data_IF_497766302267
#
_entry.id   IF_497766302267
#
_cell.length_a   1.000
_cell.length_b   1.000
_cell.length_c   1.000
_cell.angle_alpha   90.00
_cell.angle_beta   90.00
_cell.angle_gamma   90.00
#
_symmetry.space_group_name_H-M   'P 1'
#
loop_
_entity.id
_entity.type
_entity.pdbx_description
1 polymer ?
#
# COMPACT_ATOMS: atom_id res chain seq x y z
N UNK A 1 3.96 -14.99 16.49
CA UNK A 1 2.57 -14.49 17.04
C UNK A 1 2.42 -13.29 18.21
N UNK A 2 2.68 -13.75 19.29
CA UNK A 2 2.98 -13.04 20.15
C UNK A 2 2.96 -11.59 19.84
N UNK A 3 4.45 -11.24 19.03
CA UNK A 3 4.83 -10.22 18.77
C UNK A 3 3.27 -9.28 17.52
N UNK A 4 2.56 -10.19 16.75
CA UNK A 4 1.60 -9.68 16.12
C UNK A 4 0.41 -8.93 17.06
N UNK A 5 0.40 -9.86 18.16
CA UNK A 5 -1.10 -9.80 19.16
C UNK A 5 -0.63 -8.36 19.85
N UNK A 6 0.76 -8.19 20.10
CA UNK A 6 1.21 -6.98 21.14
C UNK A 6 1.35 -6.08 20.20
N UNK A 7 1.41 -6.03 18.97
CA UNK A 7 1.39 -4.80 17.93
C UNK A 7 -0.23 -4.58 17.53
N UNK A 8 -0.83 -5.25 17.75
CA UNK A 8 -2.40 -5.10 17.39
C UNK A 8 -2.73 -5.47 15.83
N UNK A 9 -2.08 -6.60 14.84
CA UNK A 9 -1.54 -6.57 14.16
C UNK A 9 -3.04 -7.82 14.04
N UNK A 10 -4.40 -7.17 13.03
CA UNK A 10 -5.36 -7.39 12.98
C UNK A 10 -5.88 -8.39 11.26
N UNK A 11 -4.87 -8.00 10.40
CA UNK A 11 -4.57 -7.79 8.59
C UNK A 11 -2.68 -8.38 8.55
N UNK A 12 -2.53 -9.36 7.99
CA UNK A 12 -1.72 -10.08 7.95
C UNK A 12 -1.20 -9.79 6.11
N UNK A 13 -0.87 -8.92 5.51
CA UNK A 13 -0.54 -8.86 3.79
C UNK A 13 0.86 -9.68 3.48
N UNK A 14 0.63 -10.72 3.10
CA UNK A 14 1.37 -11.81 2.20
C UNK A 14 1.68 -11.35 0.83
N UNK A 15 2.60 -11.14 0.47
CA UNK A 15 3.02 -10.42 -0.63
C UNK A 15 4.26 -11.59 -0.83
N UNK A 16 3.70 -12.75 -1.05
CA UNK A 16 4.42 -13.99 -1.84
C UNK A 16 3.46 -15.53 -2.67
N UNK A 17 3.90 -15.88 -2.93
CA UNK A 17 3.02 -17.16 -3.58
C UNK A 17 3.46 -18.42 -2.21
N UNK A 18 4.35 -18.46 -1.70
CA UNK A 18 4.83 -19.52 -1.44
C UNK A 18 5.21 -19.45 0.33
N UNK A 19 5.38 -18.53 0.94
CA UNK A 19 5.56 -18.40 1.99
C UNK A 19 4.41 -18.34 2.97
N UNK A 20 4.72 -19.20 4.18
CA UNK A 20 3.55 -19.41 4.95
C UNK A 20 2.49 -18.09 5.67
N UNK A 21 1.56 -18.47 5.79
CA UNK A 21 0.55 -17.19 6.51
C UNK A 21 1.24 -17.63 8.20
N UNK A 22 0.33 -16.03 9.20
CA UNK A 22 0.48 -16.27 10.23
C UNK A 22 -0.53 -17.10 10.42
N UNK A 23 -0.47 -18.02 12.11
CA UNK A 23 -1.35 -18.92 12.46
C UNK A 23 -1.54 -18.45 13.81
N UNK A 24 -1.96 -17.53 13.80
CA UNK A 24 -2.26 -16.33 14.71
C UNK A 24 -3.84 -16.26 14.62
N UNK A 25 -4.14 -16.36 16.16
CA UNK A 25 -5.68 -16.26 16.56
C UNK A 25 -6.35 -14.81 15.81
N UNK A 26 -7.20 -14.46 15.65
CA UNK A 26 -7.75 -13.25 15.43
C UNK A 26 -6.84 -12.17 14.15
N UNK A 27 -6.23 -12.76 13.54
CA UNK A 27 -5.66 -11.88 12.65
C UNK A 27 -5.64 -12.76 11.32
N UNK A 28 -6.54 -11.63 10.67
CA UNK A 28 -6.74 -12.09 8.84
C UNK A 28 -5.41 -12.74 8.03
N UNK A 29 -5.51 -12.86 7.16
CA UNK A 29 -4.09 -13.42 5.83
C UNK A 29 -4.92 -12.54 4.63
N UNK A 30 -4.39 -11.75 3.91
CA UNK A 30 -4.56 -11.42 2.35
C UNK A 30 -3.18 -11.84 1.84
N UNK A 31 -3.46 -12.48 0.99
CA UNK A 31 -2.27 -13.57 -0.03
C UNK A 31 -2.29 -12.34 -1.30
N UNK A 32 -1.18 -11.87 -1.78
CA UNK A 32 -0.97 -11.13 -3.06
C UNK A 32 0.02 -12.33 -4.00
N UNK A 33 -0.27 -12.86 -4.85
CA UNK A 33 0.68 -14.18 -5.17
C UNK A 33 1.65 -14.27 -6.17
N UNK A 34 2.47 -12.88 -5.92
CA UNK A 34 3.34 -12.20 -6.91
C UNK A 34 4.78 -13.33 -6.80
N UNK A 35 5.61 -13.16 -7.82
CA UNK A 35 6.99 -13.21 -7.48
C UNK A 35 8.25 -12.08 -6.97
N UNK A 36 9.07 -11.99 -7.04
CA UNK A 36 9.97 -10.98 -6.49
C UNK A 36 10.77 -10.79 -8.41
N UNK A 37 9.73 -10.99 -9.46
CA UNK A 37 10.13 -10.55 -10.58
C UNK A 37 9.82 -9.41 -10.89
N UNK A 38 11.05 -8.73 -11.77
CA UNK A 38 10.28 -7.38 -12.92
C UNK A 38 9.30 -7.29 -13.56
N UNK A 39 9.17 -8.87 -13.94
CA UNK A 39 8.39 -8.54 -15.11
C UNK A 39 6.57 -9.24 -14.53
N UNK A 40 6.75 -9.90 -12.89
CA UNK A 40 5.54 -9.57 -12.21
C UNK A 40 4.24 -8.27 -12.57
N UNK A 41 3.13 -9.06 -12.43
CA UNK A 41 2.14 -7.55 -12.38
C UNK A 41 1.77 -7.36 -11.21
N UNK A 42 2.48 -6.39 -10.55
CA UNK A 42 2.11 -6.11 -8.79
C UNK A 42 1.38 -5.21 -9.08
N UNK A 43 1.10 -4.19 -9.98
CA UNK A 43 -0.21 -2.80 -10.68
C UNK A 43 -1.12 -3.65 -9.72
N UNK A 44 -1.74 -5.03 -10.88
CA UNK A 44 -3.40 -4.67 -10.38
C UNK A 44 -3.44 -5.38 -9.99
N UNK A 45 -2.82 -5.45 -8.29
CA UNK A 45 -2.83 -5.85 -7.17
C UNK A 45 -2.71 -4.67 -5.98
N UNK A 46 -2.41 -3.80 -6.65
CA UNK A 46 -2.07 -2.39 -5.57
C UNK A 46 -3.42 -1.83 -5.00
N UNK A 47 -4.33 -1.29 -6.06
CA UNK A 47 -5.51 -1.15 -5.57
C UNK A 47 -7.00 -1.89 -4.48
N UNK A 48 -6.79 -3.06 -4.71
CA UNK A 48 -8.09 -3.67 -3.97
C UNK A 48 -6.95 -4.15 -2.49
N UNK A 49 -5.65 -4.18 -2.64
CA UNK A 49 -5.02 -4.55 -1.41
C UNK A 49 -4.46 -3.49 -0.45
N UNK A 50 -4.14 -2.16 -0.95
CA UNK A 50 -4.69 -0.66 -0.24
C UNK A 50 -5.57 -0.22 0.42
N UNK A 51 -7.12 -0.91 -0.47
CA UNK A 51 -8.64 -0.99 0.08
C UNK A 51 -8.52 -1.89 1.56
N UNK A 52 -8.02 -2.93 1.36
CA UNK A 52 -8.16 -3.77 2.53
C UNK A 52 -7.31 -3.64 3.73
N UNK A 53 -5.95 -3.23 3.38
CA UNK A 53 -5.17 -2.55 4.22
C UNK A 53 -6.06 -1.58 5.55
N UNK A 54 -6.24 -0.62 4.26
CA UNK A 54 -7.29 0.63 4.85
C UNK A 54 -8.37 0.30 5.85
N UNK A 55 -9.20 -0.59 5.19
CA UNK A 55 -10.21 -0.93 5.70
C UNK A 55 -9.98 -1.84 6.88
N UNK A 56 -9.06 -2.50 7.24
CA UNK A 56 -8.16 -3.09 8.44
C UNK A 56 -7.67 -2.35 9.42
N UNK A 57 -7.64 -0.85 8.77
CA UNK A 57 -6.84 0.37 9.81
C UNK A 57 -8.07 1.16 10.29
N UNK A 58 -8.97 0.96 9.57
CA UNK A 58 -9.88 1.77 9.75
C UNK A 58 -11.12 1.35 11.28
N UNK A 59 -11.03 0.21 11.17
CA UNK A 59 -11.40 -0.78 12.20
C UNK A 59 -10.66 -0.54 13.09
N UNK A 60 -9.82 0.03 13.36
CA UNK A 60 -8.81 0.44 14.88
C UNK A 60 -7.91 -0.63 14.89
N UNK A 61 -7.26 -2.15 13.43
CA UNK A 61 -6.14 -2.72 13.67
C UNK A 61 -4.98 -2.05 13.32
N UNK A 62 -4.26 -3.58 13.02
CA UNK A 62 -2.80 -2.77 12.44
C UNK A 62 -2.54 -3.49 10.88
N UNK A 63 -2.03 -3.40 10.43
CA UNK A 63 -1.46 -4.25 9.11
C UNK A 63 -0.20 -4.59 8.94
N UNK A 64 0.07 -5.93 9.01
CA UNK A 64 1.38 -6.43 8.77
C UNK A 64 1.63 -6.67 7.06
N UNK A 65 2.74 -6.03 6.15
CA UNK A 65 2.91 -6.58 5.17
C UNK A 65 4.41 -7.17 4.90
N UNK A 66 4.06 -8.65 4.69
CA UNK A 66 5.36 -9.15 4.61
C UNK A 66 5.28 -9.45 3.23
N UNK A 67 7.11 -9.96 3.02
CA UNK A 67 7.48 -10.99 2.02
C UNK A 67 8.66 -11.85 2.38
N UNK A 68 9.07 -13.02 1.66
CA UNK A 68 10.23 -13.25 1.84
C UNK A 68 11.40 -12.86 3.00
N UNK A 69 11.85 -11.41 1.70
CA UNK A 69 13.33 -10.78 2.09
C UNK A 69 12.53 -9.30 3.30
N UNK A 70 11.70 -9.27 3.23
CA UNK A 70 11.03 -8.00 3.56
C UNK A 70 12.13 -6.64 2.74
N UNK A 71 11.93 -7.00 1.24
CA UNK A 71 13.06 -5.73 0.45
C UNK A 71 12.37 -5.26 -0.49
N UNK A 72 11.75 -6.26 -1.28
CA UNK A 72 11.12 -5.80 -2.91
C UNK A 72 9.61 -5.76 -2.66
N UNK A 73 8.94 -7.10 -3.04
CA UNK A 73 7.49 -6.98 -2.60
C UNK A 73 6.69 -6.11 -1.33
N UNK A 74 7.20 -6.30 -0.09
CA UNK A 74 6.56 -5.68 0.71
C UNK A 74 6.63 -4.21 0.40
N UNK A 75 7.81 -3.42 0.23
CA UNK A 75 8.20 -2.41 0.20
C UNK A 75 7.43 -1.85 -0.57
N UNK A 76 7.32 -2.32 -1.60
CA UNK A 76 6.18 -2.14 -2.72
C UNK A 76 5.06 -1.56 -2.42
N UNK A 77 4.30 -2.69 -2.15
CA UNK A 77 2.65 -2.87 -1.37
C UNK A 77 3.02 -1.75 0.29
N UNK A 78 3.90 -1.51 0.58
CA UNK A 78 3.69 -0.53 1.81
C UNK A 78 3.80 0.63 0.98
N UNK A 79 5.00 0.65 0.20
CA UNK A 79 5.10 2.60 -0.84
C UNK A 79 3.43 2.62 -1.45
N UNK A 80 2.91 1.88 -2.05
CA UNK A 80 1.66 2.17 -2.63
C UNK A 80 0.35 2.62 -1.66
N UNK A 81 0.47 1.99 -0.61
CA UNK A 81 -0.81 2.21 0.14
C UNK A 81 -0.31 3.92 1.19
N UNK A 82 0.85 4.13 1.42
CA UNK A 82 1.24 5.42 1.52
C UNK A 82 0.89 6.39 0.69
N UNK A 83 1.31 6.12 -1.01
CA UNK A 83 0.37 7.14 -1.43
C UNK A 83 -1.12 6.90 -1.71
N UNK A 84 -1.93 6.34 -1.64
CA UNK A 84 -3.15 6.02 -2.16
C UNK A 84 -3.74 6.25 -0.93
N UNK A 85 -3.46 6.38 0.72
CA UNK A 85 -4.24 6.27 1.76
C UNK A 85 -3.90 7.68 2.55
N UNK A 86 -2.48 8.05 2.58
CA UNK A 86 -1.91 8.62 2.91
C UNK A 86 -1.26 10.37 2.61
N UNK A 87 -1.85 9.91 0.77
CA UNK A 87 -1.51 11.33 0.21
C UNK A 87 -0.27 11.54 -0.17
N UNK A 88 0.99 10.64 0.26
CA UNK A 88 2.46 11.03 0.05
C UNK A 88 2.91 11.08 -1.82
N UNK A 89 3.59 11.09 -2.08
CA UNK A 89 4.42 11.20 -3.56
C UNK A 89 5.30 10.20 -3.10
N UNK A 90 5.41 9.39 -4.14
CA UNK A 90 6.39 7.78 -4.18
C UNK A 90 7.42 7.88 -3.54
N UNK A 91 8.03 9.42 -3.91
CA UNK A 91 9.29 9.61 -3.71
C UNK A 91 9.37 9.62 -1.75
N UNK A 92 8.22 10.48 -1.40
CA UNK A 92 8.10 10.46 0.22
C UNK A 92 7.79 9.16 0.52
N UNK A 93 6.52 8.70 0.40
CA UNK A 93 6.52 7.48 0.49
C UNK A 93 7.51 6.31 0.60
N UNK A 94 8.24 6.16 0.13
CA UNK A 94 9.72 5.18 -0.35
C UNK A 94 10.33 5.85 0.86
N UNK A 95 10.75 7.02 0.69
CA UNK A 95 11.55 7.45 2.12
C UNK A 95 11.32 7.04 3.12
N UNK A 96 9.70 6.90 3.28
CA UNK A 96 9.19 6.66 4.63
C UNK A 96 9.79 5.11 5.14
N UNK A 97 8.98 4.40 3.62
CA UNK A 97 9.65 3.18 4.34
C UNK A 97 11.14 2.78 4.43
N UNK A 98 12.02 3.31 3.75
CA UNK A 98 13.50 3.19 3.85
C UNK A 98 14.00 3.66 5.10
N UNK A 99 13.25 4.68 5.61
CA UNK A 99 14.10 5.39 7.09
C UNK A 99 13.48 4.09 8.19
N UNK A 100 12.42 3.42 7.91
CA UNK A 100 11.89 2.37 8.90
C UNK A 100 12.76 0.82 8.53
N UNK A 101 12.77 0.75 7.29
CA UNK A 101 13.61 -0.58 6.63
C UNK A 101 14.68 -0.20 5.81
N UNK A 102 15.98 0.04 6.23
CA UNK A 102 17.14 0.50 5.24
C UNK A 102 17.36 -0.41 4.21
N UNK A 103 17.42 -1.61 4.39
CA UNK A 103 17.38 -2.68 3.27
C UNK A 103 16.05 -2.77 2.36
N UNK A 104 15.10 -1.90 2.30
CA UNK A 104 13.69 -1.86 1.68
C UNK A 104 14.23 -1.49 0.25
N UNK A 105 14.42 -2.27 -0.99
CA UNK A 105 14.51 -2.15 -2.50
C UNK A 105 13.46 -2.80 -3.21
N UNK A 106 12.72 -1.90 -3.70
CA UNK A 106 11.78 -2.40 -4.74
C UNK A 106 12.29 -2.59 -6.19
N UNK A 107 11.83 -4.22 -6.87
CA UNK A 107 12.87 -4.08 -7.98
C UNK A 107 12.45 -3.21 -9.16
N UNK A 108 13.23 -2.80 -10.15
CA UNK A 108 12.57 -2.12 -11.01
C UNK A 108 11.49 -2.00 -12.07
N UNK A 109 10.97 -2.95 -12.28
CA UNK A 109 9.78 -3.47 -12.78
C UNK A 109 9.07 -2.95 -11.34
N UNK A 110 8.82 -3.16 -10.38
CA UNK A 110 7.79 -3.09 -9.25
C UNK A 110 7.92 -1.35 -9.44
N UNK A 111 9.11 -0.95 -9.43
CA UNK A 111 9.19 0.49 -9.06
C UNK A 111 8.76 1.76 -10.33
N UNK A 112 8.77 1.21 -11.76
CA UNK A 112 8.05 1.70 -12.86
C UNK A 112 6.45 1.36 -12.25
N UNK A 113 6.16 0.41 -11.86
CA UNK A 113 4.84 -0.04 -11.66
C UNK A 113 4.03 0.99 -10.76
N UNK A 114 5.06 1.59 -9.27
CA UNK A 114 4.63 2.65 -8.69
C UNK A 114 4.49 3.77 -9.27
N UNK A 115 5.66 4.46 -10.23
CA UNK A 115 5.44 5.45 -10.94
C UNK A 115 4.00 5.12 -11.59
N UNK A 116 3.87 4.23 -12.58
CA UNK A 116 2.66 3.97 -13.05
C UNK A 116 0.84 4.26 -12.29
N UNK A 117 1.35 4.18 -10.90
CA UNK A 117 0.26 3.72 -10.27
C UNK A 117 0.05 5.53 -9.17
N UNK A 118 1.36 6.24 -8.95
CA UNK A 118 1.18 7.54 -8.59
C UNK A 118 0.78 8.36 -10.02
N UNK A 119 0.61 7.87 -10.81
CA UNK A 119 0.12 8.69 -12.25
C UNK A 119 -1.50 8.48 -11.98
N UNK A 120 -1.83 7.02 -12.06
CA UNK A 120 -3.19 6.78 -11.89
C UNK A 120 -3.96 7.60 -10.89
N UNK A 121 -3.75 7.88 -9.76
CA UNK A 121 -3.74 8.28 -8.15
C UNK A 121 -4.25 10.02 -9.29
N UNK A 122 -2.76 10.81 -9.54
CA UNK A 122 -3.00 12.33 -9.82
C UNK A 122 -4.46 12.37 -10.49
N UNK A 123 -4.39 11.31 -11.96
CA UNK A 123 -5.47 11.28 -12.56
C UNK A 123 -7.04 11.63 -11.95
N UNK A 124 -7.02 10.49 -10.69
CA UNK A 124 -8.28 10.61 -10.43
C UNK A 124 -8.51 11.44 -9.09
N UNK A 125 -7.69 12.08 -8.81
CA UNK A 125 -7.87 13.22 -8.30
C UNK A 125 -8.28 14.33 -8.69
N UNK A 126 -7.43 14.96 -9.85
CA UNK A 126 -8.72 15.50 -10.84
C UNK A 126 -9.55 15.52 -11.00
N UNK A 127 -10.23 14.21 -11.64
CA UNK A 127 -11.62 14.33 -12.12
C UNK A 127 -12.34 14.32 -10.26
N UNK A 128 -11.83 14.14 -9.27
CA UNK A 128 -12.71 14.36 -8.18
C UNK A 128 -12.76 15.65 -7.80
N UNK A 129 -12.05 16.89 -8.37
CA UNK A 129 -12.16 18.15 -8.78
C UNK A 129 -13.56 18.43 -8.83
N UNK A 130 -14.25 18.63 -7.86
CA UNK A 130 -15.55 19.99 -8.63
C UNK A 130 -14.82 21.31 -8.57
N UNK A 131 -15.43 22.09 -9.66
CA UNK A 131 -14.78 23.56 -9.38
C UNK A 131 -15.49 24.04 -8.18
N UNK A 132 -14.17 25.47 -8.06
CA UNK A 132 -15.39 26.06 -6.73
C UNK A 132 -16.22 26.60 -7.49
N UNK A 133 -17.71 26.88 -6.58
CA UNK A 133 -18.76 27.32 -7.05
C UNK A 133 -18.50 28.89 -6.78
N UNK A 134 -18.81 29.33 -8.38
CA UNK A 134 -18.64 30.52 -8.72
C UNK A 134 -19.17 31.70 -7.94
N UNK A 135 -18.98 31.92 -7.11
CA UNK A 135 -19.89 33.04 -6.55
C UNK A 135 -20.83 33.66 -6.92
N UNK A 136 -21.83 33.63 -7.34
CA UNK A 136 -22.49 34.81 -7.89
C UNK A 136 -23.65 35.55 -6.23
N UNK A 137 -23.00 36.31 -6.23
CA UNK A 137 -23.59 37.53 -4.99
C UNK A 137 -22.56 38.76 -5.00
N UNK A 138 -22.95 40.02 -5.70
CA UNK A 138 -24.62 40.54 -5.31
C UNK A 138 -25.25 41.48 -6.49
N UNK A 139 -26.26 41.05 -7.45
CA UNK A 139 -26.76 42.46 -7.57
C UNK A 139 -28.41 42.35 -6.98
N UNK A 140 -28.27 43.14 -6.17
CA UNK A 140 -30.07 43.93 -5.92
C UNK A 140 -29.76 44.51 -4.26
#
# INVERSE_FOLDING_TARGET
>A
EEQLARAGVTLCVNVSRQQPGPRAPGVAELRVPVFDDPAEDLLAHLEPTCAAMEAAVRAGGACLVYCKNGRSRSAAVCTAYLMRHRGLSLAKAFQMVKSARPVAEPNPGFWSQLQKYEEALQAQSCLQGEPPALGLGPEA
#
